data_IF_044209687242
#
_entry.id   IF_044209687242
#
_cell.length_a   1.000
_cell.length_b   1.000
_cell.length_c   1.000
_cell.angle_alpha   90.00
_cell.angle_beta   90.00
_cell.angle_gamma   90.00
#
_symmetry.space_group_name_H-M   'P 1'
#
loop_
_entity.id
_entity.type
_entity.pdbx_description
1 polymer ?
#
# COMPACT_ATOMS: atom_id res chain seq x y z
N UNK A 1 -6.66 -24.83 3.48
CA UNK A 1 -6.57 -23.56 4.03
C UNK A 1 -8.13 -23.10 3.76
N UNK A 2 -9.35 -22.76 3.91
CA UNK A 2 -10.17 -22.37 3.58
C UNK A 2 -9.98 -21.20 2.70
N UNK A 3 -10.84 -20.96 1.48
CA UNK A 3 -10.83 -19.72 0.53
C UNK A 3 -10.76 -18.54 0.92
N UNK A 4 -11.42 -18.32 1.88
CA UNK A 4 -12.04 -16.90 2.97
C UNK A 4 -10.67 -16.09 3.65
N UNK A 5 -9.68 -17.47 4.24
CA UNK A 5 -8.89 -17.14 5.22
C UNK A 5 -7.90 -16.33 4.01
N UNK A 6 -7.67 -16.80 2.76
CA UNK A 6 -6.67 -16.70 1.87
C UNK A 6 -7.07 -14.59 1.69
N UNK A 7 -8.59 -14.76 1.44
CA UNK A 7 -9.55 -13.55 0.85
C UNK A 7 -8.59 -12.44 1.88
N UNK A 8 -9.27 -12.79 3.27
CA UNK A 8 -8.95 -11.88 5.18
C UNK A 8 -7.32 -11.69 4.35
N UNK A 9 -6.43 -12.54 4.59
CA UNK A 9 -5.17 -12.48 4.65
C UNK A 9 -4.68 -11.45 3.76
N UNK A 10 -5.10 -11.32 2.42
CA UNK A 10 -4.74 -10.55 1.02
C UNK A 10 -5.35 -9.14 1.12
N UNK A 11 -6.28 -9.09 1.97
CA UNK A 11 -6.87 -8.20 2.27
C UNK A 11 -6.06 -6.84 3.09
N UNK A 12 -5.65 -7.87 4.71
CA UNK A 12 -5.27 -7.15 5.33
C UNK A 12 -3.77 -6.99 5.25
N UNK A 13 -3.06 -7.95 4.14
CA UNK A 13 -1.39 -7.63 3.70
C UNK A 13 -1.20 -6.15 2.66
N UNK A 14 -2.79 -6.12 2.01
CA UNK A 14 -2.98 -5.02 0.79
C UNK A 14 -2.65 -3.67 1.59
N UNK A 15 -3.93 -3.46 2.67
CA UNK A 15 -4.11 -2.72 3.52
C UNK A 15 -3.19 -1.97 4.03
N UNK A 16 -2.66 -3.28 4.74
CA UNK A 16 -1.18 -2.63 5.61
C UNK A 16 -0.10 -2.12 5.28
N UNK A 17 -0.05 -2.69 3.83
CA UNK A 17 1.08 -1.87 3.16
C UNK A 17 0.63 -0.58 2.17
N UNK A 18 -0.62 0.04 1.74
CA UNK A 18 -0.85 0.71 1.54
C UNK A 18 -0.96 1.96 2.81
N UNK A 19 -1.79 1.85 4.49
CA UNK A 19 -1.25 2.09 4.73
C UNK A 19 0.08 2.68 5.77
N UNK A 20 1.14 1.74 5.86
CA UNK A 20 2.34 1.74 6.20
C UNK A 20 3.00 2.16 5.32
N UNK A 21 2.99 2.32 3.55
CA UNK A 21 3.64 2.86 2.68
C UNK A 21 3.68 4.26 2.55
N UNK A 22 2.02 5.10 2.99
CA UNK A 22 1.85 6.45 3.43
C UNK A 22 2.08 7.09 4.67
N UNK A 23 2.67 6.01 5.61
CA UNK A 23 3.07 6.53 6.99
C UNK A 23 4.82 6.38 6.96
N UNK A 24 4.95 5.59 6.08
CA UNK A 24 6.59 5.36 5.66
C UNK A 24 7.28 6.27 4.94
N UNK A 25 6.43 6.44 3.82
CA UNK A 25 7.25 7.53 2.49
C UNK A 25 7.49 8.75 2.49
N UNK A 26 6.53 9.67 3.69
CA UNK A 26 6.61 10.99 4.37
C UNK A 26 7.98 10.81 4.71
N UNK A 27 8.07 10.72 5.78
CA UNK A 27 9.16 10.69 7.19
C UNK A 27 10.38 10.02 5.95
N UNK A 28 10.51 9.23 5.51
CA UNK A 28 11.59 8.65 4.64
C UNK A 28 12.24 9.66 3.55
N UNK A 29 11.59 10.48 2.72
CA UNK A 29 11.70 11.43 1.95
C UNK A 29 12.43 12.95 2.70
N UNK A 30 11.16 12.54 3.58
CA UNK A 30 12.21 14.11 4.04
C UNK A 30 13.83 13.75 4.95
N UNK A 31 13.85 12.51 5.67
CA UNK A 31 14.84 12.41 5.80
C UNK A 31 16.30 12.23 5.02
N UNK A 32 16.06 11.89 3.46
CA UNK A 32 16.83 11.64 2.62
C UNK A 32 16.94 12.95 1.95
N UNK A 33 16.08 14.19 1.91
CA UNK A 33 16.05 15.07 1.64
C UNK A 33 17.13 16.35 2.29
N UNK A 34 17.23 16.14 3.85
CA UNK A 34 18.18 16.27 4.38
C UNK A 34 19.80 15.92 4.26
N UNK A 35 19.52 14.29 3.96
CA UNK A 35 21.22 14.22 3.73
C UNK A 35 21.75 14.37 2.38
N UNK A 36 20.92 15.41 1.63
CA UNK A 36 21.70 15.63 0.21
C UNK A 36 21.35 14.62 -0.81
N UNK A 37 20.61 13.98 -0.69
CA UNK A 37 19.74 12.77 -1.90
C UNK A 37 19.11 13.48 -3.28
N UNK A 38 19.88 13.65 -4.51
CA UNK A 38 19.21 14.39 -5.45
C UNK A 38 17.97 14.02 -6.01
N UNK A 39 17.11 15.01 -5.82
CA UNK A 39 15.54 14.99 -6.40
C UNK A 39 15.15 14.02 -7.47
N UNK A 40 16.07 13.94 -8.41
CA UNK A 40 15.66 13.03 -9.45
C UNK A 40 16.01 11.52 -8.66
N UNK A 41 16.50 11.41 -7.66
CA UNK A 41 16.53 10.21 -7.19
C UNK A 41 15.21 9.80 -6.24
N UNK A 42 15.42 10.91 -5.70
CA UNK A 42 13.60 11.37 -4.57
C UNK A 42 12.40 10.89 -5.37
N UNK A 43 12.23 11.62 -6.23
CA UNK A 43 11.16 11.52 -7.30
C UNK A 43 10.85 9.55 -7.86
N UNK A 44 12.06 9.19 -8.55
CA UNK A 44 11.80 8.11 -8.85
C UNK A 44 11.59 6.28 -7.81
N UNK A 45 12.11 7.19 -6.66
CA UNK A 45 11.89 6.27 -5.76
C UNK A 45 10.27 6.70 -5.33
N UNK A 46 10.06 7.92 -5.05
CA UNK A 46 8.39 8.11 -4.67
C UNK A 46 7.72 7.24 -6.01
N UNK A 47 7.75 7.28 -7.09
CA UNK A 47 6.85 7.41 -8.73
C UNK A 47 6.54 5.28 -8.24
N UNK A 48 8.12 5.06 -7.95
CA UNK A 48 8.32 3.25 -8.01
C UNK A 48 6.80 2.95 -6.68
N UNK A 49 7.28 3.98 -5.57
CA UNK A 49 6.73 3.39 -4.29
C UNK A 49 4.86 3.75 -4.49
N UNK A 50 4.56 5.06 -5.38
CA UNK A 50 3.19 5.16 -5.83
C UNK A 50 2.12 3.78 -6.44
N UNK A 51 3.48 3.19 -7.42
CA UNK A 51 2.78 2.22 -8.01
C UNK A 51 2.49 1.16 -7.53
N UNK A 52 3.37 0.61 -5.73
CA UNK A 52 3.25 -0.57 -5.55
C UNK A 52 2.10 -0.42 -4.34
N UNK A 53 2.11 0.88 -3.87
CA UNK A 53 1.06 1.68 -2.93
C UNK A 53 -0.49 1.68 -3.85
N UNK A 54 -1.34 2.08 -5.04
CA UNK A 54 -1.58 2.21 -5.75
C UNK A 54 -2.06 1.20 -5.90
N UNK A 55 -1.80 0.27 -6.15
CA UNK A 55 -1.81 -1.70 -6.56
C UNK A 55 -2.12 -2.15 -5.31
N UNK A 56 -1.72 -1.86 -4.25
CA UNK A 56 -2.03 -2.92 -2.82
C UNK A 56 -3.65 -1.67 -2.27
N UNK A 57 -3.39 -0.52 -2.64
CA UNK A 57 -5.13 0.13 -2.67
C UNK A 57 -6.05 -0.72 -3.52
N UNK A 58 -5.56 -0.65 -4.46
CA UNK A 58 -6.34 -1.42 -5.81
C UNK A 58 -7.12 -2.85 -5.14
N UNK A 59 -5.99 -3.37 -4.42
CA UNK A 59 -6.44 -4.91 -3.85
C UNK A 59 -7.62 -4.91 -2.52
N UNK A 60 -7.00 -4.02 -2.10
CA UNK A 60 -7.79 -4.05 -0.73
C UNK A 60 -8.98 -3.28 -1.10
N UNK A 61 -9.31 -2.44 -2.24
CA UNK A 61 -10.75 -2.09 -2.60
C UNK A 61 -11.48 -3.41 -3.08
N UNK A 62 -11.13 -4.41 -4.15
CA UNK A 62 -11.80 -5.32 -4.65
C UNK A 62 -12.20 -6.02 -3.16
N UNK A 63 -10.85 -6.49 -2.96
CA UNK A 63 -11.30 -7.54 -1.56
C UNK A 63 -12.27 -7.24 -0.17
N UNK A 64 -12.12 -5.61 -0.37
CA UNK A 64 -13.07 -5.17 0.33
C UNK A 64 -14.48 -5.18 -0.06
N UNK A 65 -15.05 -4.70 -1.38
CA UNK A 65 -16.30 -5.16 -1.78
C UNK A 65 -16.93 -6.33 -2.04
N UNK A 66 -15.96 -7.39 -2.07
CA UNK A 66 -15.89 -8.56 -2.40
C UNK A 66 -16.60 -8.96 -0.82
N UNK A 67 -16.17 -8.93 0.37
CA UNK A 67 -16.35 -9.57 1.50
C UNK A 67 -17.57 -8.67 1.94
N UNK A 68 -18.08 -7.11 1.84
CA UNK A 68 -19.20 -6.66 1.67
C UNK A 68 -20.49 -7.38 1.34
N UNK A 69 -20.32 -7.53 0.01
CA UNK A 69 -20.93 -8.22 -0.47
C UNK A 69 -21.17 -9.58 -0.13
N UNK A 70 -20.39 -10.63 -0.05
CA UNK A 70 -20.24 -12.05 0.54
C UNK A 70 -20.83 -12.17 2.03
N UNK A 71 -20.72 -10.89 3.21
CA UNK A 71 -21.06 -11.25 4.30
C UNK A 71 -21.84 -10.64 4.59
N UNK A 72 -22.80 -9.53 3.43
CA UNK A 72 -23.69 -8.54 3.86
C UNK A 72 -24.22 -7.85 5.30
N UNK A 73 -22.94 -7.04 5.28
CA UNK A 73 -22.25 -6.06 6.26
C UNK A 73 -22.72 -5.16 5.45
#
# INVERSE_FOLDING_TARGET
MSALLVARWVHLVAAATWLGGMVVLAPLIATLRREGVPREALRAAARTFARVTWTALGIAIVTGLLKVQLMHL
#
